data_IF_920980048807
#
_entry.id   IF_920980048807
#
_cell.length_a   1.000
_cell.length_b   1.000
_cell.length_c   1.000
_cell.angle_alpha   90.00
_cell.angle_beta   90.00
_cell.angle_gamma   90.00
#
_symmetry.space_group_name_H-M   'P 1'
#
loop_
_entity.id
_entity.type
_entity.pdbx_description
1 polymer ?
#
# COMPACT_ATOMS: atom_id res chain seq x y z
N UNK A 1 2.78 9.29 -14.70
CA UNK A 1 2.23 8.72 -13.25
C UNK A 1 2.95 7.04 -13.40
N UNK A 2 3.50 6.75 -11.50
CA UNK A 2 4.07 5.97 -11.55
C UNK A 2 2.67 4.98 -10.59
N UNK A 3 2.67 3.58 -10.81
CA UNK A 3 1.81 2.77 -9.98
C UNK A 3 2.39 2.60 -8.66
N UNK A 4 2.61 3.21 -7.62
CA UNK A 4 2.79 2.96 -6.30
C UNK A 4 1.88 1.73 -5.48
N UNK A 5 2.32 0.95 -4.80
CA UNK A 5 1.65 0.25 -3.76
C UNK A 5 1.18 1.00 -2.36
N UNK A 6 0.34 0.80 -1.82
CA UNK A 6 -0.28 1.29 0.12
C UNK A 6 -0.48 0.06 0.34
N UNK A 7 0.58 -0.65 1.10
CA UNK A 7 1.00 -1.79 2.06
C UNK A 7 0.25 -1.69 3.84
N UNK A 8 -0.08 -2.31 4.22
CA UNK A 8 -0.70 -2.07 5.75
C UNK A 8 1.18 -3.23 6.39
N UNK A 9 1.47 -2.68 7.30
CA UNK A 9 2.57 -3.48 8.15
C UNK A 9 2.33 -3.71 9.18
N UNK A 10 2.64 -4.89 10.14
CA UNK A 10 3.67 -6.01 9.62
C UNK A 10 2.46 -6.74 8.62
N UNK A 11 3.46 -7.30 7.51
CA UNK A 11 2.60 -7.73 6.38
C UNK A 11 2.21 -9.40 6.83
N UNK A 12 1.72 -9.64 6.02
CA UNK A 12 0.77 -11.09 6.29
C UNK A 12 -0.05 -11.53 7.60
N UNK A 13 -0.07 -10.66 8.35
CA UNK A 13 -0.99 -10.42 9.42
C UNK A 13 -2.68 -11.00 9.53
N UNK A 14 -3.75 -11.68 9.91
CA UNK A 14 -4.41 -12.20 10.13
C UNK A 14 -5.59 -10.48 9.99
N UNK A 15 -6.43 -10.58 9.35
CA UNK A 15 -8.01 -9.60 9.18
C UNK A 15 -7.96 -9.19 10.65
N UNK A 16 -8.37 -7.75 11.13
CA UNK A 16 -8.48 -7.29 12.16
C UNK A 16 -7.12 -6.92 13.54
N UNK A 17 -5.95 -7.47 12.92
CA UNK A 17 -5.00 -7.27 13.45
C UNK A 17 -4.49 -5.71 13.71
N UNK A 18 -3.52 -6.07 14.97
CA UNK A 18 -2.83 -4.36 14.80
C UNK A 18 -2.39 -4.02 13.73
N UNK A 19 -2.29 -2.69 13.11
CA UNK A 19 -1.52 -2.29 12.21
C UNK A 19 -0.64 -1.29 12.83
N UNK A 20 0.42 -1.07 12.64
CA UNK A 20 1.27 -0.52 12.64
C UNK A 20 1.58 0.72 12.11
N UNK A 21 1.99 0.93 10.59
CA UNK A 21 2.21 1.75 9.32
C UNK A 21 1.21 1.29 7.97
N UNK A 22 1.66 2.03 7.73
CA UNK A 22 1.60 2.08 6.11
C UNK A 22 2.56 2.34 5.17
N UNK A 23 2.53 1.80 3.66
CA UNK A 23 4.50 1.72 3.39
C UNK A 23 3.74 2.29 2.17
N UNK A 24 4.26 3.08 1.19
CA UNK A 24 4.06 3.23 -0.53
C UNK A 24 5.54 2.63 -0.65
N UNK A 25 4.97 1.42 -1.58
CA UNK A 25 6.43 0.46 -2.44
C UNK A 25 5.71 0.82 -3.59
N UNK A 26 7.12 0.58 -4.45
CA UNK A 26 7.64 0.47 -5.74
C UNK A 26 6.72 -1.14 -6.33
N UNK A 27 6.62 -1.37 -7.54
CA UNK A 27 6.41 -2.67 -7.89
C UNK A 27 7.81 -3.81 -7.48
N UNK A 28 9.06 -3.27 -7.22
CA UNK A 28 9.69 -3.98 -7.15
C UNK A 28 10.01 -4.15 -5.65
N UNK A 29 9.35 -3.51 -4.95
CA UNK A 29 9.31 -3.82 -2.94
C UNK A 29 10.15 -2.61 -2.77
N UNK A 30 10.50 -1.68 -3.24
CA UNK A 30 11.47 -0.34 -2.91
C UNK A 30 10.45 0.94 -2.21
N UNK A 31 10.57 0.73 -0.77
CA UNK A 31 9.81 1.40 0.00
C UNK A 31 10.04 3.08 -0.83
N UNK A 32 9.51 4.22 -0.79
CA UNK A 32 9.04 5.76 -0.93
C UNK A 32 9.06 6.29 0.29
N UNK A 33 7.48 5.51 1.44
CA UNK A 33 7.48 6.34 2.45
C UNK A 33 7.25 5.28 3.52
N UNK A 34 6.72 6.04 4.68
CA UNK A 34 6.27 5.40 5.74
C UNK A 34 5.17 6.50 6.68
N UNK A 35 3.82 5.75 6.63
CA UNK A 35 3.34 6.81 7.16
C UNK A 35 2.38 6.06 8.57
N UNK A 36 1.43 6.62 8.85
CA UNK A 36 0.24 6.26 10.20
C UNK A 36 -0.77 6.05 9.86
N UNK A 37 -1.07 6.17 8.98
CA UNK A 37 -2.62 6.15 8.09
C UNK A 37 -2.28 6.03 6.71
N UNK A 38 -3.48 5.24 6.13
CA UNK A 38 -3.71 4.58 4.84
C UNK A 38 -3.72 6.01 4.28
N UNK A 39 -4.57 6.88 4.39
CA UNK A 39 -4.76 8.37 4.01
C UNK A 39 -3.95 9.09 3.54
N UNK A 40 -2.97 9.20 4.85
CA UNK A 40 -1.67 9.75 4.59
C UNK A 40 -0.61 9.50 3.53
N UNK A 41 -0.69 7.70 3.40
CA UNK A 41 0.09 7.18 2.57
C UNK A 41 -0.53 7.52 1.07
N UNK A 42 -2.05 7.67 0.86
CA UNK A 42 -2.53 7.91 -0.42
C UNK A 42 -2.46 9.41 -0.83
N UNK A 43 -2.19 10.34 -0.18
CA UNK A 43 -2.42 11.57 -0.04
C UNK A 43 -1.53 11.93 -0.63
N UNK A 44 0.00 11.44 -0.11
CA UNK A 44 1.01 11.72 -0.17
C UNK A 44 1.62 11.13 -1.56
N UNK A 45 1.10 9.56 -1.63
CA UNK A 45 1.26 9.24 -3.35
C UNK A 45 0.84 10.01 -4.47
N UNK A 46 -0.50 10.59 -4.31
CA UNK A 46 -1.46 11.09 -5.46
C UNK A 46 -0.49 13.14 -4.99
N UNK A 47 0.19 13.81 -4.55
CA UNK A 47 0.72 14.29 -4.10
C UNK A 47 2.06 14.86 -4.79
N UNK A 48 2.89 13.63 -4.89
CA UNK A 48 4.05 12.95 -5.62
C UNK A 48 3.27 12.59 -7.58
N UNK A 49 2.38 12.71 -7.66
CA UNK A 49 2.31 12.31 -9.24
C UNK A 49 2.14 10.87 -9.22
N UNK A 50 1.74 10.08 -7.96
CA UNK A 50 1.71 8.25 -8.56
C UNK A 50 0.10 8.18 -8.54
N UNK A 51 0.32 6.88 -9.13
CA UNK A 51 -1.27 6.34 -8.75
C UNK A 51 -1.37 5.45 -7.95
N UNK A 52 -2.13 5.27 -6.74
CA UNK A 52 -2.15 4.63 -5.76
C UNK A 52 -3.06 3.19 -5.80
N UNK A 53 -2.42 2.22 -5.31
CA UNK A 53 -3.03 0.67 -5.80
C UNK A 53 -3.04 0.66 -3.88
N UNK A 54 -4.24 0.40 -3.19
CA UNK A 54 -4.20 -0.22 -1.94
C UNK A 54 -5.07 -1.44 -1.85
N UNK A 55 -4.08 -2.21 -1.20
CA UNK A 55 -4.16 -3.50 -0.64
C UNK A 55 -5.72 -4.05 -0.70
N UNK A 56 -6.31 -4.59 -0.89
CA UNK A 56 -8.24 -4.77 -0.45
C UNK A 56 -8.14 -5.57 0.56
N UNK A 57 -7.06 -6.93 0.87
CA UNK A 57 -7.09 -7.64 1.87
C UNK A 57 -5.74 -7.83 2.51
N UNK A 58 -5.70 -7.63 3.79
CA UNK A 58 -3.98 -7.24 4.65
C UNK A 58 -3.07 -8.48 4.21
N UNK A 59 -3.88 -9.65 4.31
CA UNK A 59 -2.88 -11.06 3.64
C UNK A 59 -3.24 -11.11 2.11
N UNK A 60 -3.64 -10.39 1.06
CA UNK A 60 -3.65 -10.27 -0.35
C UNK A 60 -2.75 -9.43 -0.60
N UNK A 61 -1.32 -9.66 -0.81
CA UNK A 61 -0.77 -8.91 -0.89
C UNK A 61 0.47 -8.64 -2.13
N UNK A 62 0.09 -10.09 -2.73
CA UNK A 62 0.90 -10.35 -4.17
C UNK A 62 0.62 -9.39 -5.51
N UNK A 63 1.66 -8.41 -5.42
CA UNK A 63 1.62 -7.19 -6.68
C UNK A 63 1.81 -8.03 -8.00
N UNK A 64 1.72 -9.46 -8.33
CA UNK A 64 2.02 -9.68 -9.44
C UNK A 64 -0.14 -9.99 -9.55
N UNK A 65 -0.63 -10.15 -8.75
CA UNK A 65 -2.21 -10.39 -8.92
C UNK A 65 -2.95 -8.98 -8.96
N UNK A 66 -3.43 -8.77 -10.04
CA UNK A 66 -4.11 -6.97 -9.73
C UNK A 66 -5.51 -6.64 -9.24
N UNK A 67 -6.20 -8.38 -8.84
CA UNK A 67 -6.99 -8.35 -8.14
C UNK A 67 -7.44 -7.66 -6.89
N UNK A 68 -6.12 -8.36 -6.01
CA UNK A 68 -5.40 -7.78 -4.59
C UNK A 68 -5.49 -6.67 -4.12
N UNK A 69 -5.24 -6.34 -5.38
CA UNK A 69 -4.84 -3.84 -4.97
C UNK A 69 -6.99 -3.61 -5.68
N UNK A 70 -6.87 -2.35 -5.20
CA UNK A 70 -7.98 -1.24 -5.49
C UNK A 70 -6.88 0.43 -5.59
N UNK A 71 -7.57 0.60 -7.08
CA UNK A 71 -6.83 1.95 -7.03
C UNK A 71 -7.86 2.81 -6.59
N UNK A 72 -7.26 3.60 -6.05
CA UNK A 72 -7.85 4.85 -5.03
C UNK A 72 -7.69 6.41 -5.86
#
# INVERSE_FOLDING_TARGET
MATVYVEARPKGRSEGSHIDDYVVETQGDHVLGTFTTQKAAIDWAKANGHSPHVARVRHLNDKKRPDHWRAV
#
